data_IF_951662897883
#
_entry.id   IF_951662897883
#
_cell.length_a   1.000
_cell.length_b   1.000
_cell.length_c   1.000
_cell.angle_alpha   90.00
_cell.angle_beta   90.00
_cell.angle_gamma   90.00
#
_symmetry.space_group_name_H-M   'P 1'
#
loop_
_entity.id
_entity.type
_entity.pdbx_description
1 polymer ?
#
# COMPACT_ATOMS: atom_id res chain seq x y z
N UNK A 1 33.20 -3.78 -19.51
CA UNK A 1 31.98 -3.25 -19.86
C UNK A 1 30.85 -3.19 -18.79
N UNK A 2 31.25 -1.30 -18.63
CA UNK A 2 30.06 -0.46 -17.42
C UNK A 2 28.79 -1.34 -17.55
N UNK A 3 28.14 -1.63 -16.33
CA UNK A 3 26.77 -2.28 -16.44
C UNK A 3 26.32 -0.86 -15.74
N UNK A 4 25.86 -0.23 -16.84
CA UNK A 4 24.65 1.16 -16.72
C UNK A 4 23.33 0.55 -15.57
N UNK A 5 22.86 -0.87 -15.87
CA UNK A 5 21.68 -1.20 -15.26
C UNK A 5 21.77 -1.17 -13.84
N UNK A 6 23.32 -2.40 -13.38
CA UNK A 6 23.62 -1.88 -12.15
C UNK A 6 24.09 -0.88 -11.35
N UNK A 7 24.30 0.20 -11.83
CA UNK A 7 24.61 1.54 -11.35
C UNK A 7 23.22 2.41 -11.25
N UNK A 8 22.32 2.10 -12.26
CA UNK A 8 21.23 2.48 -12.20
C UNK A 8 20.54 2.03 -10.75
N UNK A 9 20.29 0.90 -10.75
CA UNK A 9 19.50 -0.10 -9.49
C UNK A 9 20.52 0.70 -8.12
N UNK A 10 21.19 0.82 -8.58
CA UNK A 10 22.30 1.15 -7.22
C UNK A 10 21.80 2.77 -6.53
N UNK A 11 21.57 3.92 -7.77
CA UNK A 11 21.13 4.90 -7.68
C UNK A 11 19.76 5.09 -7.13
N UNK A 12 18.89 4.33 -8.08
CA UNK A 12 17.68 4.46 -7.68
C UNK A 12 17.34 4.03 -5.97
N UNK A 13 18.29 2.81 -5.51
CA UNK A 13 18.36 2.11 -3.88
C UNK A 13 18.68 3.75 -3.11
N UNK A 14 19.93 4.53 -3.40
CA UNK A 14 20.36 5.30 -2.89
C UNK A 14 19.26 7.13 -2.48
N UNK A 15 17.98 7.09 -3.95
CA UNK A 15 17.52 8.06 -3.73
C UNK A 15 15.82 7.77 -3.28
N UNK A 16 15.32 8.83 -2.77
CA UNK A 16 13.61 9.02 -2.67
C UNK A 16 13.04 10.30 -2.97
N UNK A 17 12.28 9.99 -4.02
CA UNK A 17 11.51 11.16 -4.44
C UNK A 17 10.18 11.69 -3.25
N UNK A 18 10.02 12.88 -3.68
CA UNK A 18 8.84 13.15 -2.80
C UNK A 18 7.42 12.91 -3.01
N UNK A 19 7.50 12.28 -4.20
CA UNK A 19 6.37 11.46 -4.15
C UNK A 19 5.95 10.33 -3.64
N UNK A 20 7.72 9.22 -4.09
CA UNK A 20 7.39 8.12 -3.07
C UNK A 20 7.47 8.35 -1.48
N UNK A 21 7.93 9.06 -1.24
CA UNK A 21 8.09 9.60 0.70
C UNK A 21 6.83 9.88 0.70
N UNK A 22 5.35 10.47 0.07
CA UNK A 22 4.34 11.04 0.57
C UNK A 22 3.44 9.69 0.82
N UNK A 23 3.60 8.93 -0.53
CA UNK A 23 3.60 7.12 -0.93
C UNK A 23 3.66 6.40 0.60
N UNK A 24 4.82 6.57 0.61
CA UNK A 24 4.83 5.53 2.08
C UNK A 24 4.32 6.31 3.57
N UNK A 25 4.49 7.61 3.68
CA UNK A 25 4.28 8.02 4.76
C UNK A 25 2.11 8.00 5.14
N UNK A 26 1.62 8.25 3.73
CA UNK A 26 0.09 8.05 3.24
C UNK A 26 -0.04 6.33 3.76
N UNK A 27 0.67 5.29 3.51
CA UNK A 27 0.51 3.91 3.29
C UNK A 27 0.80 3.68 5.03
N UNK A 28 1.68 4.41 5.78
CA UNK A 28 2.07 4.09 6.89
C UNK A 28 0.59 5.10 8.15
N UNK A 29 0.00 5.77 7.40
CA UNK A 29 -0.69 6.37 8.77
C UNK A 29 -1.90 6.42 8.06
N UNK A 30 -2.37 5.76 7.07
CA UNK A 30 -4.47 5.83 6.58
C UNK A 30 -4.81 7.22 6.52
N UNK A 31 -3.84 8.31 6.50
CA UNK A 31 -4.37 9.49 6.15
C UNK A 31 -4.32 9.52 5.03
N UNK A 32 -5.30 10.99 4.55
CA UNK A 32 -5.31 11.37 2.80
C UNK A 32 -4.71 12.28 2.45
N UNK A 33 -3.84 12.70 1.51
CA UNK A 33 -2.51 13.32 0.51
C UNK A 33 -2.73 14.73 1.12
N UNK A 34 -3.83 15.01 1.26
CA UNK A 34 -3.99 16.44 1.98
C UNK A 34 -3.26 16.82 3.14
N UNK A 35 -3.87 15.73 4.17
CA UNK A 35 -2.93 15.61 5.49
C UNK A 35 -1.60 15.06 5.19
N UNK A 36 -1.24 14.38 5.04
CA UNK A 36 0.17 14.38 4.81
C UNK A 36 0.94 15.11 4.18
N UNK A 37 0.47 15.86 3.14
CA UNK A 37 1.05 17.18 2.84
C UNK A 37 1.81 18.33 3.54
N UNK A 38 0.43 18.11 4.95
CA UNK A 38 0.81 19.15 5.73
C UNK A 38 1.51 18.65 6.29
N UNK A 39 1.26 17.45 6.84
CA UNK A 39 2.50 16.97 8.41
C UNK A 39 3.52 17.03 7.50
N UNK A 40 3.84 16.50 6.43
CA UNK A 40 5.31 16.39 5.86
C UNK A 40 5.78 17.97 5.71
N UNK A 41 5.09 18.84 5.06
CA UNK A 41 5.14 20.66 5.59
C UNK A 41 5.52 20.98 6.97
N UNK A 42 4.99 20.15 7.85
CA UNK A 42 5.52 20.83 9.06
C UNK A 42 6.61 19.94 9.52
N UNK A 43 7.22 19.08 8.98
CA UNK A 43 7.92 18.22 9.36
C UNK A 43 9.31 18.87 8.80
N UNK A 44 9.48 19.08 7.67
CA UNK A 44 10.47 19.79 6.91
C UNK A 44 10.60 21.05 7.75
N UNK A 45 9.94 22.10 7.49
CA UNK A 45 9.68 23.53 8.41
C UNK A 45 10.43 23.13 10.09
N UNK A 46 9.96 21.91 10.46
CA UNK A 46 10.98 21.41 11.69
C UNK A 46 12.18 21.41 11.91
N UNK A 47 12.65 20.53 10.58
CA UNK A 47 13.97 20.00 10.42
C UNK A 47 14.78 20.93 10.28
N UNK A 48 14.43 21.81 8.96
CA UNK A 48 14.95 22.87 8.89
C UNK A 48 15.18 23.90 9.79
N UNK A 49 14.19 24.24 10.61
CA UNK A 49 14.58 25.23 12.01
C UNK A 49 15.78 24.46 12.78
N UNK A 50 15.65 23.03 13.08
CA UNK A 50 16.80 22.74 13.63
C UNK A 50 17.51 22.37 12.98
N UNK A 51 18.67 22.90 11.94
CA UNK A 51 19.14 22.83 10.64
C UNK A 51 19.94 21.28 10.45
N UNK A 52 18.46 20.01 10.56
CA UNK A 52 18.91 18.88 9.96
C UNK A 52 17.64 18.55 8.96
N UNK A 53 17.36 19.06 8.31
CA UNK A 53 16.84 18.67 6.94
C UNK A 53 18.16 19.13 5.95
N UNK A 54 18.41 17.30 5.33
CA UNK A 54 18.94 17.34 4.27
C UNK A 54 18.66 17.61 3.08
N UNK A 55 20.00 18.00 2.16
CA UNK A 55 19.92 18.89 0.97
C UNK A 55 18.76 18.36 -0.16
N UNK A 56 18.12 19.06 -0.95
CA UNK A 56 17.50 18.21 -1.89
C UNK A 56 18.46 17.61 -3.65
N UNK A 57 18.17 16.71 -3.59
CA UNK A 57 18.64 16.29 -4.69
C UNK A 57 17.82 16.06 -5.68
N UNK A 58 18.51 16.00 -7.25
CA UNK A 58 18.08 15.56 -8.38
C UNK A 58 18.08 14.66 -8.98
N UNK A 59 17.41 13.31 -9.31
CA UNK A 59 17.61 12.14 -10.42
C UNK A 59 17.98 12.93 -11.27
N UNK A 60 18.85 13.00 -12.13
CA UNK A 60 19.21 13.02 -13.41
C UNK A 60 19.03 12.34 -14.67
N UNK A 61 18.88 12.68 -16.16
CA UNK A 61 18.57 11.84 -17.22
C UNK A 61 19.99 10.67 -16.78
N UNK A 62 20.83 10.94 -16.45
CA UNK A 62 22.08 10.34 -15.97
C UNK A 62 21.99 9.05 -15.03
N UNK A 63 21.12 9.10 -14.69
CA UNK A 63 20.99 8.25 -13.13
C UNK A 63 21.89 8.81 -11.91
N UNK A 64 22.17 10.17 -12.05
CA UNK A 64 22.95 10.37 -10.92
C UNK A 64 22.15 11.15 -10.00
N UNK A 65 22.89 11.17 -8.76
CA UNK A 65 22.25 12.36 -7.70
C UNK A 65 23.13 13.06 -7.91
N UNK A 66 22.30 14.16 -7.91
CA UNK A 66 23.00 15.69 -8.00
C UNK A 66 22.51 16.53 -6.90
N UNK A 67 22.78 17.52 -6.77
CA UNK A 67 22.40 18.70 -5.88
C UNK A 67 21.40 19.33 -6.73
N UNK A 68 20.14 19.62 -5.91
CA UNK A 68 19.37 20.72 -6.48
C UNK A 68 19.49 21.71 -7.32
N UNK A 69 20.83 22.25 -5.90
CA UNK A 69 21.36 23.73 -6.02
C UNK A 69 23.20 23.49 -6.54
N UNK A 70 23.41 24.23 -7.27
CA UNK A 70 24.83 24.02 -7.43
C UNK A 70 25.63 24.63 -5.63
N UNK A 71 25.00 25.13 -5.03
CA UNK A 71 25.96 25.33 -3.77
C UNK A 71 24.94 25.08 -3.06
N UNK A 72 25.63 24.31 -1.37
CA UNK A 72 24.81 23.91 -0.46
C UNK A 72 24.17 24.99 0.50
N UNK A 73 23.17 24.94 -0.66
CA UNK A 73 22.11 26.59 -0.38
C UNK A 73 21.42 26.22 0.56
N UNK A 74 21.02 25.45 1.44
CA UNK A 74 19.89 24.87 2.28
C UNK A 74 18.52 25.63 2.42
N UNK A 75 18.89 26.90 2.73
CA UNK A 75 17.56 28.00 2.71
C UNK A 75 16.92 28.23 1.41
N UNK A 76 16.90 27.69 0.01
CA UNK A 76 16.19 27.40 -1.19
C UNK A 76 15.29 26.27 -1.07
N UNK A 77 15.75 25.43 -0.29
CA UNK A 77 15.59 23.66 -0.34
C UNK A 77 14.08 23.79 -0.05
N UNK A 78 13.71 24.59 1.09
CA UNK A 78 12.42 24.86 1.61
C UNK A 78 11.31 25.78 0.84
N UNK A 79 12.02 26.33 0.20
CA UNK A 79 11.19 27.25 -0.47
C UNK A 79 10.52 26.84 -1.52
N UNK A 80 11.71 25.64 -2.48
CA UNK A 80 11.03 24.96 -3.53
C UNK A 80 10.08 23.50 -2.83
N UNK A 81 10.37 23.18 -2.22
CA UNK A 81 9.78 21.80 -1.24
C UNK A 81 7.85 22.74 -0.98
N UNK A 82 7.63 24.10 -1.06
CA UNK A 82 6.71 24.32 -0.26
C UNK A 82 5.28 24.28 -1.33
N UNK A 83 5.64 24.82 -2.41
CA UNK A 83 4.76 24.77 -3.50
C UNK A 83 4.49 23.54 -4.19
N UNK A 84 5.42 22.41 -4.55
CA UNK A 84 5.17 20.83 -4.39
C UNK A 84 3.97 20.40 -3.46
N UNK A 85 4.49 20.24 -2.05
CA UNK A 85 3.43 19.89 -0.99
C UNK A 85 1.85 20.75 -0.77
N UNK A 86 1.75 21.83 -1.63
CA UNK A 86 0.45 22.50 -1.43
C UNK A 86 -0.19 22.75 -2.53
N UNK A 87 0.86 22.19 -3.47
CA UNK A 87 -0.02 21.07 -4.90
C UNK A 87 -0.97 19.83 -4.38
N UNK A 88 0.23 19.21 -3.97
CA UNK A 88 -0.13 17.69 -3.00
C UNK A 88 -1.89 17.70 -2.25
N UNK A 89 -1.28 18.91 -1.33
CA UNK A 89 -3.04 19.12 -0.54
C UNK A 89 -3.79 19.49 -1.26
N UNK A 90 -3.88 20.70 -2.30
CA UNK A 90 -4.83 20.69 -2.98
C UNK A 90 -5.32 19.88 -3.62
N UNK A 91 -4.78 19.09 -4.42
CA UNK A 91 -4.94 17.82 -4.97
C UNK A 91 -5.62 16.58 -4.56
N UNK A 92 -4.99 16.44 -3.36
CA UNK A 92 -5.12 15.39 -2.89
C UNK A 92 -4.80 13.91 -3.29
N UNK A 93 -3.85 13.72 -4.48
CA UNK A 93 -3.63 12.71 -4.91
C UNK A 93 -2.05 13.13 -5.34
N UNK A 94 -1.33 11.56 -5.98
CA UNK A 94 -0.25 12.23 -6.52
C UNK A 94 0.18 12.80 -7.48
N UNK A 95 0.94 13.60 -8.40
CA UNK A 95 0.93 13.56 -9.65
C UNK A 95 0.68 12.27 -10.70
N UNK A 96 0.14 12.59 -11.88
CA UNK A 96 -0.35 11.24 -12.62
C UNK A 96 -1.21 10.29 -12.20
N UNK A 97 -1.78 10.97 -10.87
CA UNK A 97 -3.19 9.43 -10.59
C UNK A 97 -4.23 10.72 -10.69
N UNK A 98 -5.35 10.14 -10.97
CA UNK A 98 -6.74 10.51 -10.13
C UNK A 98 -7.23 10.08 -8.71
N UNK A 99 -7.77 11.18 -8.36
CA UNK A 99 -8.69 11.47 -7.16
C UNK A 99 -9.74 9.84 -7.42
N UNK A 100 -9.51 9.35 -6.10
CA UNK A 100 -10.49 8.08 -5.86
C UNK A 100 -11.65 8.92 -6.13
N UNK A 101 -12.90 7.82 -6.30
CA UNK A 101 -14.48 8.47 -6.82
C UNK A 101 -14.45 8.80 -5.27
N UNK A 102 -15.24 10.15 -4.43
CA UNK A 102 -15.47 10.32 -3.44
C UNK A 102 -14.31 10.93 -2.69
N UNK A 103 -13.01 11.06 -3.13
CA UNK A 103 -12.35 11.91 -2.48
C UNK A 103 -12.08 13.57 -3.02
N UNK A 104 -11.71 14.27 -2.51
CA UNK A 104 -11.54 15.91 -3.10
C UNK A 104 -10.56 15.92 -3.79
N UNK A 105 -10.67 16.53 -4.34
CA UNK A 105 -8.80 16.52 -5.53
C UNK A 105 -9.10 16.33 -7.19
N UNK A 106 -8.17 16.92 -8.09
CA UNK A 106 -8.22 17.12 -9.69
C UNK A 106 -6.82 16.59 -10.02
N UNK A 107 -6.75 15.77 -11.06
CA UNK A 107 -6.04 14.97 -11.53
C UNK A 107 -4.90 16.35 -12.51
N UNK A 108 -3.73 15.97 -11.80
CA UNK A 108 -2.45 17.38 -12.39
C UNK A 108 -1.19 16.79 -12.20
N UNK A 109 -0.61 17.01 -12.70
CA UNK A 109 1.19 16.86 -13.34
C UNK A 109 2.29 17.62 -12.47
N UNK A 110 3.19 16.65 -12.65
CA UNK A 110 4.42 17.59 -11.73
C UNK A 110 5.33 16.89 -12.18
N UNK A 111 6.22 16.84 -12.94
CA UNK A 111 7.67 16.46 -13.00
C UNK A 111 8.64 16.39 -11.97
N UNK A 112 8.51 17.81 -11.69
CA UNK A 112 9.27 18.27 -10.35
C UNK A 112 9.41 17.49 -9.52
N UNK A 113 7.97 17.21 -8.79
CA UNK A 113 7.52 16.30 -7.65
C UNK A 113 7.86 14.89 -7.42
N UNK A 114 7.97 14.09 -8.60
CA UNK A 114 8.79 12.81 -9.27
C UNK A 114 10.01 13.15 -9.07
N UNK A 115 11.06 13.68 -9.37
CA UNK A 115 12.19 13.60 -9.66
C UNK A 115 12.97 14.74 -8.68
N UNK A 116 12.68 15.73 -7.36
CA UNK A 116 13.09 15.95 -6.39
C UNK A 116 12.93 14.89 -5.49
N UNK A 117 13.84 15.38 -4.88
CA UNK A 117 13.60 14.44 -3.27
C UNK A 117 15.30 14.27 -2.56
N UNK A 118 15.55 13.32 -1.89
CA UNK A 118 16.61 13.72 -0.91
C UNK A 118 17.30 12.25 -1.32
N UNK A 119 18.51 11.94 -0.98
CA UNK A 119 18.79 10.43 -0.28
C UNK A 119 18.42 10.25 1.06
N UNK A 120 18.29 8.84 0.85
CA UNK A 120 17.43 8.08 1.21
C UNK A 120 17.34 7.55 2.55
N UNK A 121 19.01 7.43 2.97
CA UNK A 121 19.37 7.02 4.59
C UNK A 121 18.96 8.78 5.17
N UNK A 122 19.92 9.63 4.83
CA UNK A 122 19.93 11.10 5.10
C UNK A 122 18.75 11.34 5.88
N UNK A 123 17.36 11.68 4.67
CA UNK A 123 16.12 11.85 5.31
C UNK A 123 15.75 10.40 5.70
N UNK A 124 15.54 9.27 5.81
CA UNK A 124 15.21 8.32 6.70
C UNK A 124 15.76 8.71 7.69
N UNK A 125 16.94 8.92 8.22
CA UNK A 125 17.97 9.00 9.79
C UNK A 125 17.02 10.14 10.51
N UNK A 126 16.44 11.26 9.52
CA UNK A 126 15.01 12.62 10.66
C UNK A 126 13.65 11.85 10.95
N UNK A 127 13.70 10.48 10.71
CA UNK A 127 12.08 9.94 11.27
C UNK A 127 12.25 9.21 12.01
N UNK A 128 11.48 8.77 13.14
CA UNK A 128 11.33 7.67 14.05
C UNK A 128 11.25 6.19 13.20
N UNK A 129 11.78 5.77 14.04
CA UNK A 129 12.42 3.99 13.68
C UNK A 129 11.36 3.14 12.67
N UNK A 130 10.15 3.50 13.14
CA UNK A 130 8.86 2.91 12.25
C UNK A 130 8.76 3.27 10.63
N UNK A 131 8.95 4.81 10.39
CA UNK A 131 9.16 5.61 9.19
C UNK A 131 10.69 4.77 8.72
N UNK A 132 11.47 5.15 9.55
CA UNK A 132 12.78 5.55 8.87
C UNK A 132 13.24 3.60 8.42
N UNK A 133 12.82 2.60 8.64
CA UNK A 133 12.28 1.23 8.44
C UNK A 133 11.66 0.94 7.48
N UNK A 134 10.62 2.02 6.92
CA UNK A 134 9.31 1.92 6.00
C UNK A 134 10.42 1.96 4.63
N UNK A 135 11.20 3.66 5.12
CA UNK A 135 11.99 4.27 4.19
C UNK A 135 13.21 3.26 3.39
N UNK A 136 13.85 2.65 4.30
CA UNK A 136 14.66 1.98 3.95
C UNK A 136 14.12 0.46 3.53
N UNK A 137 13.33 0.07 3.38
CA UNK A 137 12.94 -1.52 3.24
C UNK A 137 13.32 -1.47 1.92
N UNK A 138 12.89 -0.81 0.97
CA UNK A 138 12.57 -0.86 -0.41
C UNK A 138 14.31 -0.85 -1.00
N UNK A 139 15.01 -1.18 -0.56
CA UNK A 139 16.99 -0.93 -1.20
C UNK A 139 17.41 -2.49 -0.91
N UNK A 140 16.49 -3.68 0.05
CA UNK A 140 16.75 -4.88 -0.17
C UNK A 140 16.31 -5.55 -1.00
N UNK A 141 16.57 -5.45 -2.96
CA UNK A 141 16.16 -6.51 -3.73
C UNK A 141 17.34 -6.19 -4.61
N UNK A 142 18.07 -6.66 -4.11
CA UNK A 142 19.61 -7.59 -5.10
C UNK A 142 19.98 -8.54 -4.80
N UNK A 143 20.08 -9.81 -3.91
CA UNK A 143 20.75 -10.65 -3.86
C UNK A 143 19.82 -11.83 -5.07
N UNK A 144 20.30 -11.95 -5.92
CA UNK A 144 20.04 -12.98 -7.13
C UNK A 144 18.99 -12.59 -8.50
N UNK A 145 20.05 -12.27 -9.56
CA UNK A 145 19.66 -12.59 -10.69
C UNK A 145 18.31 -11.64 -11.79
N UNK A 146 18.70 -10.78 -12.50
CA UNK A 146 17.89 -10.53 -13.57
C UNK A 146 18.22 -11.18 -14.69
N UNK A 147 16.92 -12.54 -15.55
CA UNK A 147 15.98 -12.22 -16.62
C UNK A 147 14.91 -13.10 -16.15
N UNK A 148 14.17 -12.67 -17.58
CA UNK A 148 12.91 -11.92 -17.67
C UNK A 148 11.57 -12.67 -16.94
N UNK A 149 11.25 -11.18 -16.41
CA UNK A 149 10.11 -11.79 -15.91
C UNK A 149 8.71 -11.74 -16.02
N UNK A 150 8.64 -13.11 -17.18
CA UNK A 150 7.76 -14.12 -17.51
C UNK A 150 7.67 -15.53 -16.42
N UNK A 151 6.76 -14.93 -15.66
CA UNK A 151 6.41 -16.63 -14.67
C UNK A 151 7.10 -16.99 -13.62
N UNK A 152 6.45 -16.24 -12.43
CA UNK A 152 5.67 -17.81 -11.63
C UNK A 152 7.04 -17.87 -10.18
N UNK A 153 7.47 -17.46 -9.54
CA UNK A 153 7.07 -18.16 -8.01
C UNK A 153 7.46 -17.08 -6.75
N UNK A 154 5.79 -17.98 -6.20
CA UNK A 154 5.90 -18.07 -4.87
C UNK A 154 6.11 -16.79 -3.84
N UNK A 155 5.39 -15.72 -3.64
CA UNK A 155 5.42 -15.46 -1.98
C UNK A 155 5.42 -16.30 -0.96
N UNK A 156 6.26 -16.59 -0.49
CA UNK A 156 6.35 -17.53 1.01
C UNK A 156 5.85 -16.27 1.90
N UNK A 157 4.61 -16.65 2.21
CA UNK A 157 3.43 -16.28 3.00
C UNK A 157 4.57 -16.66 4.32
N UNK A 158 5.43 -15.92 5.02
CA UNK A 158 5.16 -15.93 6.16
C UNK A 158 5.28 -14.52 7.16
N UNK A 159 4.45 -14.03 6.31
CA UNK A 159 3.86 -12.95 7.19
C UNK A 159 2.74 -12.38 7.25
N UNK A 160 1.66 -13.82 7.22
CA UNK A 160 0.68 -14.04 6.18
C UNK A 160 -0.60 -14.56 6.97
N UNK A 161 -0.64 -13.98 7.87
CA UNK A 161 -2.17 -14.71 8.86
C UNK A 161 -2.93 -13.29 8.63
N UNK A 162 -2.84 -11.99 8.94
CA UNK A 162 -3.76 -11.27 8.86
C UNK A 162 -4.63 -10.31 7.39
N UNK A 163 -3.47 -10.43 6.53
CA UNK A 163 -4.13 -10.01 5.39
C UNK A 163 -4.78 -10.84 4.65
N UNK A 164 -4.39 -12.34 4.22
CA UNK A 164 -4.78 -13.10 3.68
C UNK A 164 -6.40 -13.36 4.58
N UNK A 165 -6.78 -13.66 5.53
CA UNK A 165 -7.61 -14.14 6.23
C UNK A 165 -8.81 -13.04 6.52
N UNK A 166 -8.38 -11.91 5.84
CA UNK A 166 -9.53 -10.16 6.04
C UNK A 166 -9.85 -9.98 4.46
N UNK A 167 -8.76 -10.40 3.36
CA UNK A 167 -9.33 -10.65 2.06
C UNK A 167 -9.90 -11.89 2.01
N UNK A 168 -9.88 -12.95 2.82
CA UNK A 168 -10.69 -14.04 2.32
C UNK A 168 -12.36 -13.72 2.86
N UNK A 169 -12.02 -13.22 4.30
CA UNK A 169 -13.48 -12.87 4.56
C UNK A 169 -14.42 -11.57 4.07
N UNK A 170 -13.56 -10.64 2.88
CA UNK A 170 -14.17 -9.68 2.43
C UNK A 170 -15.00 -10.74 1.10
N UNK A 171 -14.21 -11.36 0.31
CA UNK A 171 -14.42 -12.23 -0.78
C UNK A 171 -15.82 -13.15 -0.11
N UNK A 172 -15.74 -13.34 0.78
CA UNK A 172 -16.86 -14.22 1.45
C UNK A 172 -17.82 -13.75 1.48
N UNK A 173 -17.99 -12.26 2.72
CA UNK A 173 -18.97 -11.27 2.79
C UNK A 173 -19.67 -10.76 1.32
N UNK A 174 -18.58 -10.66 0.46
CA UNK A 174 -19.46 -10.19 -0.90
C UNK A 174 -19.91 -11.03 -1.49
N UNK A 175 -19.42 -12.50 -1.61
CA UNK A 175 -19.91 -13.30 -2.28
C UNK A 175 -21.54 -13.67 -1.38
N UNK A 176 -21.77 -13.72 -0.50
CA UNK A 176 -22.83 -14.33 -0.04
C UNK A 176 -24.33 -12.71 0.59
N UNK A 177 -23.43 -11.60 0.04
CA UNK A 177 -24.36 -10.29 -0.51
C UNK A 177 -24.96 -10.90 -1.59
N UNK A 178 -23.83 -11.01 -2.30
CA UNK A 178 -24.77 -10.86 -3.92
C UNK A 178 -25.21 -12.01 -4.10
N UNK A 179 -24.77 -13.40 -3.79
CA UNK A 179 -26.19 -14.47 -3.61
C UNK A 179 -27.62 -14.08 -3.26
N UNK A 180 -27.60 -13.25 -2.07
CA UNK A 180 -28.54 -12.83 -1.12
C UNK A 180 -29.45 -11.60 -1.93
N UNK A 181 -29.29 -11.03 -2.31
CA UNK A 181 -29.82 -9.70 -3.56
C UNK A 181 -29.96 -10.11 -4.59
N UNK A 182 -28.97 -11.44 -5.48
CA UNK A 182 -28.86 -12.12 -6.62
C UNK A 182 -29.91 -13.16 -6.81
N UNK A 183 -30.97 -13.62 -7.01
CA UNK A 183 -32.20 -14.91 -6.67
C UNK A 183 -31.00 -15.27 -8.18
N UNK A 184 -30.52 -14.82 -8.86
CA UNK A 184 -29.49 -15.73 -10.37
C UNK A 184 -28.41 -16.49 -9.07
N UNK A 185 -28.05 -16.01 -8.03
CA UNK A 185 -26.67 -16.39 -7.39
C UNK A 185 -26.85 -17.09 -6.24
N UNK A 186 -28.39 -16.94 -5.80
CA UNK A 186 -28.79 -18.10 -4.99
C UNK A 186 -29.39 -19.31 -5.22
N UNK A 187 -28.53 -20.15 -4.48
CA UNK A 187 -29.26 -21.92 -4.58
C UNK A 187 -29.94 -21.87 -2.81
N UNK A 188 -30.82 -23.28 -2.87
CA UNK A 188 -31.66 -23.43 -1.76
C UNK A 188 -30.55 -23.50 -0.47
N UNK A 189 -29.72 -24.26 -0.85
CA UNK A 189 -28.41 -24.67 -0.02
C UNK A 189 -27.10 -23.85 0.17
N UNK A 190 -27.03 -22.60 -0.84
CA UNK A 190 -26.12 -21.26 -0.69
C UNK A 190 -26.24 -21.06 -1.79
N UNK A 191 -24.88 -20.49 -1.93
CA UNK A 191 -24.38 -19.51 -3.47
C UNK A 191 -24.35 -20.37 -4.56
N UNK A 192 -24.84 -20.18 -5.78
CA UNK A 192 -24.93 -20.27 -6.81
C UNK A 192 -23.34 -20.20 -7.28
N UNK A 193 -22.11 -20.70 -7.14
CA UNK A 193 -20.64 -20.22 -7.14
C UNK A 193 -20.12 -20.11 -8.56
N UNK A 194 -20.76 -21.01 -9.50
CA UNK A 194 -20.51 -21.25 -11.22
C UNK A 194 -21.04 -19.82 -11.80
N UNK A 195 -22.36 -19.73 -11.70
CA UNK A 195 -23.03 -18.01 -11.71
C UNK A 195 -22.02 -16.12 -11.44
N UNK A 196 -21.65 -16.67 -10.44
CA UNK A 196 -21.11 -15.69 -9.33
C UNK A 196 -20.13 -15.65 -10.28
N UNK A 197 -18.97 -16.70 -10.71
CA UNK A 197 -17.82 -16.74 -11.47
C UNK A 197 -18.17 -16.28 -12.60
N UNK A 198 -19.07 -16.33 -13.56
CA UNK A 198 -18.97 -15.92 -14.67
C UNK A 198 -19.32 -14.35 -14.22
N UNK A 199 -20.06 -14.20 -14.04
CA UNK A 199 -20.45 -12.69 -13.65
C UNK A 199 -19.09 -11.75 -13.43
N UNK A 200 -18.47 -12.17 -11.99
CA UNK A 200 -16.78 -11.88 -12.21
C UNK A 200 -16.03 -11.54 -12.81
N UNK A 201 -16.03 -12.87 -13.82
CA UNK A 201 -15.33 -12.69 -14.91
C UNK A 201 -16.03 -11.78 -16.58
N UNK A 202 -17.04 -11.65 -16.34
CA UNK A 202 -17.51 -10.27 -17.06
C UNK A 202 -17.07 -8.95 -16.50
N UNK A 203 -17.01 -8.88 -15.65
CA UNK A 203 -16.69 -7.64 -14.96
C UNK A 203 -15.32 -7.17 -15.00
N UNK A 204 -14.25 -8.11 -15.04
CA UNK A 204 -13.25 -8.44 -14.85
C UNK A 204 -12.39 -7.83 -16.67
N UNK A 205 -13.63 -8.97 -17.65
CA UNK A 205 -13.30 -8.22 -18.72
C UNK A 205 -13.73 -7.26 -19.30
N UNK A 206 -14.95 -6.85 -18.69
CA UNK A 206 -15.82 -5.33 -19.06
C UNK A 206 -15.13 -3.77 -18.10
N UNK A 207 -13.98 -4.19 -16.91
CA UNK A 207 -13.58 -3.29 -16.33
C UNK A 207 -12.27 -3.12 -15.88
N UNK A 208 -11.46 -4.90 -16.10
CA UNK A 208 -10.36 -5.13 -15.35
C UNK A 208 -9.44 -5.17 -16.90
N UNK A 209 -9.16 -3.89 -17.72
CA UNK A 209 -8.09 -3.63 -18.72
C UNK A 209 -6.89 -4.10 -17.87
N UNK A 210 -6.17 -5.10 -18.61
CA UNK A 210 -4.91 -5.49 -18.59
C UNK A 210 -4.67 -6.67 -16.79
N UNK A 211 -5.98 -6.91 -16.56
CA UNK A 211 -5.60 -8.07 -15.85
C UNK A 211 -6.21 -9.34 -16.21
N UNK A 212 -5.32 -10.51 -16.43
CA UNK A 212 -5.38 -11.93 -16.46
C UNK A 212 -6.02 -12.61 -15.41
N UNK A 213 -7.26 -13.18 -15.22
CA UNK A 213 -7.02 -14.16 -14.02
C UNK A 213 -8.04 -15.28 -15.01
N UNK A 214 -7.65 -16.61 -14.35
CA UNK A 214 -7.65 -17.53 -14.88
C UNK A 214 -9.47 -18.10 -13.88
N UNK A 215 -10.30 -18.83 -14.66
CA UNK A 215 -11.80 -19.13 -14.42
C UNK A 215 -11.41 -20.22 -13.09
N UNK A 216 -10.44 -20.91 -13.28
CA UNK A 216 -10.72 -21.66 -12.21
C UNK A 216 -9.62 -21.35 -10.62
N UNK A 217 -8.89 -20.27 -11.08
CA UNK A 217 -8.65 -19.48 -9.73
C UNK A 217 -9.52 -18.56 -8.92
N UNK A 218 -10.37 -18.25 -9.84
CA UNK A 218 -11.38 -17.39 -9.12
C UNK A 218 -12.67 -18.25 -8.22
N UNK A 219 -12.53 -19.34 -8.65
CA UNK A 219 -13.73 -20.51 -8.11
C UNK A 219 -13.15 -20.75 -6.57
N UNK A 220 -11.82 -21.22 -6.89
CA UNK A 220 -10.73 -21.38 -5.88
C UNK A 220 -10.98 -20.57 -4.95
N UNK A 221 -10.33 -20.07 -4.96
CA UNK A 221 -10.81 -18.14 -4.07
C UNK A 221 -11.63 -17.75 -3.45
N UNK A 222 -13.04 -18.25 -4.21
CA UNK A 222 -14.08 -18.10 -3.30
C UNK A 222 -14.30 -19.41 -2.68
N UNK A 223 -14.05 -20.49 -3.05
CA UNK A 223 -13.82 -21.54 -2.22
C UNK A 223 -13.42 -21.45 -1.08
N UNK A 224 -11.98 -21.34 -1.21
CA UNK A 224 -11.39 -20.94 0.13
C UNK A 224 -11.70 -20.21 0.90
N UNK A 225 -12.27 -19.04 0.49
CA UNK A 225 -12.98 -17.60 1.38
C UNK A 225 -14.15 -18.09 1.82
N UNK A 226 -15.19 -18.72 1.49
CA UNK A 226 -16.32 -19.95 1.98
C UNK A 226 -16.18 -20.69 3.10
N UNK A 227 -15.12 -21.62 3.16
CA UNK A 227 -14.46 -22.50 4.07
C UNK A 227 -14.00 -21.69 4.76
N UNK A 228 -13.27 -21.09 4.87
CA UNK A 228 -12.39 -20.14 6.42
C UNK A 228 -13.38 -19.32 6.62
N UNK A 229 -14.53 -18.94 6.21
CA UNK A 229 -15.25 -18.01 6.89
C UNK A 229 -16.46 -19.58 7.71
N UNK A 230 -16.50 -20.41 7.25
CA UNK A 230 -17.36 -21.54 7.78
C UNK A 230 -16.90 -22.07 9.12
N UNK A 231 -15.37 -22.11 8.86
CA UNK A 231 -14.17 -22.73 9.99
C UNK A 231 -14.22 -21.66 11.49
N UNK A 232 -14.26 -20.07 10.71
CA UNK A 232 -14.35 -19.64 11.61
C UNK A 232 -15.55 -19.20 12.64
N UNK A 233 -16.60 -19.46 11.89
CA UNK A 233 -17.82 -19.67 12.88
C UNK A 233 -18.10 -20.78 13.26
N UNK A 234 -17.92 -21.88 13.11
CA UNK A 234 -17.68 -22.86 14.30
C UNK A 234 -16.65 -22.45 15.37
N UNK A 235 -15.54 -21.77 15.05
CA UNK A 235 -14.93 -21.70 15.96
C UNK A 235 -15.24 -20.82 17.24
N UNK A 236 -15.65 -19.76 16.64
CA UNK A 236 -16.44 -18.72 17.81
C UNK A 236 -17.63 -19.33 18.14
N UNK A 237 -18.16 -20.33 17.78
CA UNK A 237 -19.20 -20.75 17.97
C UNK A 237 -18.83 -21.85 19.86
N UNK A 238 -17.80 -22.44 19.53
CA UNK A 238 -16.88 -23.49 20.57
C UNK A 238 -16.81 -21.85 21.69
N UNK A 239 -15.50 -20.94 21.24
CA UNK A 239 -15.08 -20.23 22.33
C UNK A 239 -16.03 -19.64 23.15
N UNK A 240 -17.42 -19.27 22.48
CA UNK A 240 -18.66 -18.57 23.59
C UNK A 240 -18.78 -19.55 24.39
N UNK A 241 -19.31 -21.28 24.59
CA UNK A 241 -19.73 -22.37 24.70
C UNK A 241 -18.80 -22.57 26.13
N UNK A 242 -17.43 -22.25 25.73
CA UNK A 242 -16.45 -22.35 26.64
C UNK A 242 -16.02 -21.43 27.69
N UNK A 243 -16.73 -19.86 27.36
CA UNK A 243 -16.66 -18.87 28.10
C UNK A 243 -18.19 -19.16 29.07
N UNK A 244 -19.07 -19.53 28.40
CA UNK A 244 -20.59 -20.00 29.37
C UNK A 244 -20.19 -20.72 30.23
N UNK A 245 -19.28 -21.94 29.99
CA UNK A 245 -19.08 -22.89 31.39
C UNK A 245 -18.16 -22.33 32.26
N UNK A 246 -17.13 -21.51 31.77
CA UNK A 246 -16.66 -20.73 32.84
C UNK A 246 -17.19 -20.08 33.96
N UNK A 247 -18.14 -19.04 33.46
CA UNK A 247 -18.49 -17.99 33.60
C UNK A 247 -19.86 -18.56 34.78
N UNK A 248 -20.04 -19.98 34.95
CA UNK A 248 -20.44 -20.83 35.59
C UNK A 248 -20.09 -21.57 36.95
N UNK A 249 -18.78 -21.86 36.57
CA UNK A 249 -17.67 -22.27 37.78
C UNK A 249 -17.58 -21.35 38.59
N UNK A 250 -17.62 -19.72 38.10
CA UNK A 250 -16.99 -18.43 38.97
C UNK A 250 -17.81 -17.65 39.79
N UNK A 251 -18.70 -18.80 40.15
CA UNK A 251 -19.65 -18.08 41.43
C UNK A 251 -19.88 -18.93 42.49
N UNK A 252 -18.57 -18.48 43.33
CA UNK A 252 -18.70 -18.71 44.97
C UNK A 252 -20.15 -18.57 45.31
N UNK A 253 -20.90 -19.54 45.70
CA UNK A 253 -22.18 -18.78 46.48
C UNK A 253 -21.45 -18.72 47.84
N UNK A 254 -21.59 -17.22 47.92
CA UNK A 254 -21.46 -16.18 49.30
C UNK A 254 -22.64 -16.77 50.31
N UNK A 255 -22.78 -17.48 50.73
CA UNK A 255 -23.44 -17.80 52.56
C UNK A 255 -22.82 -16.88 53.22
#
# INVERSE_FOLDING_TARGET
MFDIEAELEEAYGKFISLAELASLVQGGSRATFSTVAEWLLMKFNQMNGAGRLPPLVIFNHFSEIQPFHPEDCKEFDLQELTPLLLNLKKNNCLPYTHPAEGEEGEYWVSDSFVRLGFEREEIADCFKPQLKALILAEVNINENELKPAQSTMYIDIDSSLRGKDALLDIIAGQAIAIGKISGKHSRATGINKSALVRDIFAAISDYGTGMSVDDRRVRDLISEALAFRASRLVGNEQIVNLAAERAEQSNPSEF
#
